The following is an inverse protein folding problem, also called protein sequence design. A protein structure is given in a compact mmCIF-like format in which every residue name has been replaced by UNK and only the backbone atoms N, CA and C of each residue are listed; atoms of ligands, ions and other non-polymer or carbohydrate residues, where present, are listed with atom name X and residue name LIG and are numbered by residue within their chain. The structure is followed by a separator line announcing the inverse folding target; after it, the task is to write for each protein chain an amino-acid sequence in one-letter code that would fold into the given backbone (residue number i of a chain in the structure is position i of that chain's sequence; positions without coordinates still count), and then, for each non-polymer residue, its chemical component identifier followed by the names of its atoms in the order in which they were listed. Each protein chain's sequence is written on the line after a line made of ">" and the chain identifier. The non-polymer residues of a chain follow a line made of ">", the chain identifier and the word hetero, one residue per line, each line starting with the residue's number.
data_IF_144129566917
#
_entry.id   IF_144129566917
#
_cell.length_a   1.000
_cell.length_b   1.000
_cell.length_c   1.000
_cell.angle_alpha   90.00
_cell.angle_beta   90.00
_cell.angle_gamma   90.00
#
_symmetry.space_group_name_H-M   'P 1'
#
loop_
_entity.id
_entity.type
_entity.pdbx_description
1 polymer ?
#
# COMPACT_ATOMS: atom_id res chain seq x y z
N UNK A 1 -32.61 -78.64 88.80
CA UNK A 1 -32.73 -77.23 88.23
C UNK A 1 -31.69 -76.50 87.74
N UNK A 2 -30.49 -77.19 86.94
CA UNK A 2 -29.40 -76.55 87.38
C UNK A 2 -29.39 -76.61 85.17
N UNK A 3 -30.16 -77.19 84.57
CA UNK A 3 -30.25 -76.84 82.74
C UNK A 3 -30.63 -75.94 82.22
N UNK A 4 -31.78 -75.58 83.02
CA UNK A 4 -32.43 -73.86 82.52
C UNK A 4 -32.03 -72.94 82.70
N UNK A 5 -30.78 -72.50 83.57
CA UNK A 5 -30.04 -71.68 83.54
C UNK A 5 -29.20 -71.62 82.15
N UNK A 6 -28.10 -72.68 82.19
CA UNK A 6 -27.19 -72.52 81.01
C UNK A 6 -27.68 -72.92 79.85
N UNK A 7 -29.05 -73.19 79.37
CA UNK A 7 -29.84 -72.53 78.09
C UNK A 7 -30.07 -71.11 78.29
N UNK A 8 -30.56 -70.45 79.00
CA UNK A 8 -30.74 -69.07 79.37
C UNK A 8 -29.65 -68.49 78.74
N UNK A 9 -28.25 -68.77 79.55
CA UNK A 9 -26.97 -67.81 79.39
C UNK A 9 -26.38 -68.47 77.83
N UNK A 10 -26.88 -69.47 77.10
CA UNK A 10 -25.94 -69.69 76.03
C UNK A 10 -27.08 -69.15 74.53
N UNK A 11 -28.31 -68.96 75.32
CA UNK A 11 -29.43 -68.18 74.00
C UNK A 11 -29.40 -66.35 74.09
N UNK A 12 -28.94 -66.16 75.41
CA UNK A 12 -28.48 -64.62 75.53
C UNK A 12 -27.13 -64.32 74.80
N UNK A 13 -26.08 -65.08 74.78
CA UNK A 13 -25.08 -64.93 74.00
C UNK A 13 -25.14 -64.89 72.68
N UNK A 14 -26.06 -66.37 72.22
CA UNK A 14 -26.42 -66.17 70.97
C UNK A 14 -27.12 -65.02 69.90
N UNK A 15 -28.27 -64.49 70.86
CA UNK A 15 -29.07 -63.76 70.48
C UNK A 15 -27.65 -62.15 70.10
N UNK A 16 -27.06 -61.76 71.06
CA UNK A 16 -26.19 -61.13 71.17
C UNK A 16 -24.81 -61.16 69.63
N UNK A 17 -24.78 -62.48 69.40
CA UNK A 17 -24.22 -62.62 68.34
C UNK A 17 -24.46 -62.23 67.39
N UNK A 18 -25.93 -62.62 67.01
CA UNK A 18 -26.49 -62.49 65.96
C UNK A 18 -27.16 -61.12 65.78
N UNK A 19 -27.32 -60.27 66.96
CA UNK A 19 -27.63 -58.63 66.83
C UNK A 19 -26.35 -57.77 66.14
N UNK A 20 -24.98 -58.58 66.63
CA UNK A 20 -23.74 -57.77 66.63
C UNK A 20 -22.98 -58.18 65.09
N UNK A 21 -23.26 -59.52 64.39
CA UNK A 21 -23.79 -59.73 62.90
C UNK A 21 -24.58 -58.66 62.23
N UNK A 22 -26.12 -58.52 62.46
CA UNK A 22 -26.71 -57.78 61.72
C UNK A 22 -26.03 -56.81 61.47
N UNK A 23 -25.63 -56.08 62.91
CA UNK A 23 -25.48 -54.34 62.78
C UNK A 23 -23.64 -54.44 61.94
N UNK A 24 -23.04 -55.55 61.83
CA UNK A 24 -21.80 -55.22 60.58
C UNK A 24 -22.02 -55.61 59.32
N UNK A 25 -23.11 -55.90 59.37
CA UNK A 25 -23.97 -55.81 57.91
C UNK A 25 -24.70 -54.75 57.33
N UNK A 26 -25.27 -54.22 58.13
CA UNK A 26 -25.89 -52.94 58.33
C UNK A 26 -25.12 -51.58 58.01
N UNK A 27 -23.90 -51.92 58.93
CA UNK A 27 -22.98 -50.57 58.87
C UNK A 27 -22.02 -50.76 57.28
N UNK A 28 -21.80 -52.11 56.90
CA UNK A 28 -21.23 -52.55 55.42
C UNK A 28 -22.14 -52.06 54.54
N UNK A 29 -23.45 -52.12 54.25
CA UNK A 29 -24.49 -51.58 53.37
C UNK A 29 -24.53 -50.15 53.80
N UNK A 30 -24.56 -49.54 55.30
CA UNK A 30 -24.07 -48.42 54.59
C UNK A 30 -22.84 -47.49 54.19
N UNK A 31 -21.75 -47.67 54.49
CA UNK A 31 -20.42 -47.59 53.60
C UNK A 31 -20.34 -47.47 52.58
N UNK A 32 -20.88 -49.03 52.00
CA UNK A 32 -20.86 -48.89 50.60
C UNK A 32 -21.94 -48.03 49.79
N UNK A 33 -22.96 -47.41 50.43
CA UNK A 33 -23.85 -46.93 49.78
C UNK A 33 -23.35 -45.51 50.27
N UNK A 34 -22.64 -45.22 50.84
CA UNK A 34 -22.38 -43.87 50.99
C UNK A 34 -20.84 -43.53 50.06
N UNK A 35 -20.12 -44.57 50.10
CA UNK A 35 -19.20 -44.34 49.01
C UNK A 35 -19.68 -44.72 47.57
N UNK A 36 -20.55 -45.30 47.25
CA UNK A 36 -21.65 -44.78 45.69
C UNK A 36 -21.73 -43.91 46.00
N UNK A 37 -22.12 -43.17 46.61
CA UNK A 37 -23.15 -42.04 46.69
C UNK A 37 -21.76 -40.62 46.38
N UNK A 38 -20.97 -40.73 46.98
CA UNK A 38 -19.72 -39.68 46.65
C UNK A 38 -19.03 -39.93 45.57
N UNK A 39 -18.75 -41.37 44.91
CA UNK A 39 -18.43 -41.78 43.50
C UNK A 39 -19.62 -41.52 42.74
N UNK A 40 -20.48 -41.06 42.64
CA UNK A 40 -21.44 -40.86 42.00
C UNK A 40 -21.86 -39.26 42.00
N UNK A 41 -21.27 -38.54 43.34
CA UNK A 41 -21.44 -36.97 43.00
C UNK A 41 -19.86 -36.69 42.10
N UNK A 42 -18.99 -37.62 42.09
CA UNK A 42 -17.39 -37.04 41.69
C UNK A 42 -17.67 -37.81 40.30
N UNK A 43 -18.60 -38.80 39.69
CA UNK A 43 -18.73 -38.81 38.42
C UNK A 43 -19.47 -37.73 37.73
N UNK A 44 -20.17 -37.22 37.91
CA UNK A 44 -21.10 -35.90 38.00
C UNK A 44 -20.51 -34.76 37.43
N UNK A 45 -19.65 -34.44 38.75
CA UNK A 45 -18.67 -33.38 38.46
C UNK A 45 -17.57 -33.54 37.23
N UNK A 46 -17.12 -34.75 37.22
CA UNK A 46 -15.97 -34.74 36.24
C UNK A 46 -16.68 -34.81 34.50
N UNK A 47 -17.92 -35.26 34.68
CA UNK A 47 -18.92 -35.29 33.22
C UNK A 47 -19.18 -33.80 32.97
N UNK A 48 -19.09 -33.11 33.53
CA UNK A 48 -19.22 -31.52 33.30
C UNK A 48 -18.10 -30.84 33.36
N UNK A 49 -17.06 -31.46 33.64
CA UNK A 49 -16.05 -30.57 33.45
C UNK A 49 -15.55 -31.13 31.79
N UNK A 50 -16.23 -31.84 31.49
CA UNK A 50 -15.80 -32.41 30.08
C UNK A 50 -16.46 -31.95 29.45
N UNK A 51 -17.62 -31.78 29.32
CA UNK A 51 -18.49 -31.23 28.40
C UNK A 51 -17.94 -29.16 28.71
N UNK A 52 -17.03 -28.91 29.47
CA UNK A 52 -17.09 -27.55 29.47
C UNK A 52 -15.86 -27.35 28.32
N UNK A 53 -14.91 -28.35 28.61
CA UNK A 53 -13.48 -28.58 27.66
C UNK A 53 -14.26 -29.18 26.59
N UNK A 54 -15.30 -29.73 26.19
CA UNK A 54 -15.42 -29.70 24.62
C UNK A 54 -16.03 -28.66 24.47
N UNK A 55 -16.97 -27.83 25.32
CA UNK A 55 -17.55 -26.32 24.77
C UNK A 55 -15.80 -25.45 24.32
N UNK A 56 -15.30 -25.23 25.27
CA UNK A 56 -13.84 -24.62 25.08
C UNK A 56 -13.31 -25.27 23.78
N UNK A 57 -12.76 -26.20 23.30
CA UNK A 57 -12.44 -27.06 22.12
C UNK A 57 -13.09 -26.45 21.02
N UNK A 58 -14.24 -26.79 21.12
CA UNK A 58 -15.05 -26.25 20.01
C UNK A 58 -14.97 -25.02 19.36
N UNK A 59 -15.07 -23.92 20.64
CA UNK A 59 -15.36 -22.79 20.52
C UNK A 59 -13.75 -21.73 20.21
N UNK A 60 -12.53 -23.07 20.54
CA UNK A 60 -11.43 -22.47 19.90
C UNK A 60 -10.55 -22.90 18.80
N UNK A 61 -11.45 -23.99 18.09
CA UNK A 61 -11.84 -25.00 16.81
C UNK A 61 -12.48 -23.47 15.77
N UNK A 62 -13.63 -23.15 16.14
CA UNK A 62 -14.59 -22.28 15.55
C UNK A 62 -13.37 -20.30 15.32
N UNK A 63 -12.74 -20.53 15.94
CA UNK A 63 -12.02 -19.48 15.64
C UNK A 63 -10.48 -19.21 15.29
N UNK A 64 -9.77 -20.50 15.52
CA UNK A 64 -8.75 -20.82 14.80
C UNK A 64 -9.36 -20.79 13.26
N UNK A 65 -10.32 -21.23 12.53
CA UNK A 65 -10.99 -21.54 11.18
C UNK A 65 -11.12 -20.35 11.04
N UNK A 66 -11.80 -19.44 11.58
CA UNK A 66 -12.12 -18.03 11.33
C UNK A 66 -10.42 -17.20 10.94
N UNK A 67 -10.14 -17.51 11.73
CA UNK A 67 -8.28 -16.50 11.59
C UNK A 67 -7.84 -17.12 10.44
N UNK A 68 -7.80 -19.18 9.73
CA UNK A 68 -7.27 -19.52 9.30
C UNK A 68 -8.38 -18.62 7.50
N UNK A 69 -9.39 -18.37 8.00
CA UNK A 69 -10.38 -17.77 6.40
C UNK A 69 -9.88 -16.50 6.66
N UNK A 70 -9.64 -15.85 7.38
CA UNK A 70 -8.69 -13.98 7.14
C UNK A 70 -7.55 -14.16 6.66
N UNK A 71 -6.53 -15.25 7.24
CA UNK A 71 -5.36 -15.19 6.72
C UNK A 71 -5.46 -15.50 5.12
N UNK A 72 -6.17 -16.54 4.69
CA UNK A 72 -6.20 -16.99 2.83
C UNK A 72 -6.90 -16.00 2.37
N UNK A 73 -8.04 -15.36 3.04
CA UNK A 73 -8.24 -13.96 2.40
C UNK A 73 -7.39 -12.68 1.84
N UNK A 74 -6.39 -12.60 2.94
CA UNK A 74 -5.93 -11.59 2.66
C UNK A 74 -4.64 -11.99 1.64
N UNK A 75 -4.15 -13.49 1.76
CA UNK A 75 -3.49 -13.92 1.11
C UNK A 75 -3.61 -13.90 0.15
N UNK A 76 -5.06 -14.10 -0.74
CA UNK A 76 -5.68 -13.94 -1.84
C UNK A 76 -5.62 -12.67 -2.62
N UNK A 77 -5.88 -11.15 -1.56
CA UNK A 77 -5.78 -10.22 -2.17
C UNK A 77 -4.03 -9.81 -2.20
N UNK A 78 -3.34 -10.03 -1.26
CA UNK A 78 -2.24 -9.80 -1.69
C UNK A 78 -1.37 -10.21 -2.87
N UNK A 79 -1.74 -11.37 -3.24
CA UNK A 79 -1.75 -12.33 -4.76
C UNK A 79 -2.13 -11.21 -5.73
N UNK A 80 -3.69 -10.80 -5.66
CA UNK A 80 -3.97 -9.94 -6.73
C UNK A 80 -3.40 -8.84 -7.13
N UNK A 81 -3.19 -8.10 -5.78
CA UNK A 81 -2.21 -6.62 -5.70
C UNK A 81 -0.63 -6.84 -6.53
N UNK A 82 0.12 -7.88 -5.99
CA UNK A 82 0.98 -8.21 -7.22
C UNK A 82 0.97 -8.58 -8.52
N UNK A 83 0.07 -9.40 -8.56
CA UNK A 83 -0.68 -9.64 -9.98
C UNK A 83 -0.58 -8.05 -10.90
N UNK A 84 -1.59 -7.27 -10.13
CA UNK A 84 -1.75 -6.09 -10.78
C UNK A 84 -0.68 -5.04 -10.98
N UNK A 85 0.34 -4.64 -10.10
CA UNK A 85 1.78 -4.24 -10.11
C UNK A 85 2.20 -4.91 -11.13
N UNK A 86 2.58 -6.20 -11.84
CA UNK A 86 3.06 -6.99 -12.31
C UNK A 86 2.75 -6.37 -13.93
N UNK A 87 0.92 -6.38 -14.43
CA UNK A 87 0.83 -6.06 -14.87
C UNK A 87 1.18 -4.57 -15.47
N UNK A 88 0.75 -3.31 -14.45
CA UNK A 88 1.40 -2.28 -14.71
C UNK A 88 2.85 -1.79 -14.48
N UNK A 89 3.61 -2.57 -14.44
CA UNK A 89 5.17 -2.77 -14.69
C UNK A 89 4.98 -2.92 -16.19
N UNK A 90 4.59 -3.93 -16.40
CA UNK A 90 4.61 -4.28 -18.15
C UNK A 90 4.39 -3.11 -19.27
N UNK A 91 3.25 -2.81 -18.16
CA UNK A 91 2.28 -1.53 -19.77
C UNK A 91 3.25 -0.73 -19.41
N UNK A 92 3.65 -0.55 -18.36
CA UNK A 92 4.50 1.00 -18.64
C UNK A 92 6.18 0.70 -19.28
N UNK A 93 6.33 -0.69 -18.92
CA UNK A 93 7.61 -1.09 -20.17
C UNK A 93 7.40 -0.67 -22.02
N UNK A 94 6.15 -1.72 -22.07
CA UNK A 94 5.64 -1.70 -22.96
C UNK A 94 5.32 -0.47 -23.73
N UNK A 95 5.32 0.59 -23.35
CA UNK A 95 4.86 1.90 -23.09
C UNK A 95 6.26 2.79 -23.63
N UNK A 96 7.30 2.44 -22.80
CA UNK A 96 8.27 2.79 -23.10
C UNK A 96 8.72 2.62 -24.80
N UNK A 97 8.83 1.34 -24.43
CA UNK A 97 9.43 0.47 -25.48
C UNK A 97 8.88 0.98 -27.08
N UNK A 98 7.77 1.30 -27.02
CA UNK A 98 6.72 1.59 -27.90
C UNK A 98 7.16 3.14 -28.28
N UNK A 99 7.46 3.89 -27.25
CA UNK A 99 7.78 5.71 -27.61
C UNK A 99 9.38 5.75 -27.74
N UNK A 100 10.03 4.94 -27.73
CA UNK A 100 11.61 4.43 -28.22
C UNK A 100 11.63 4.33 -29.58
N UNK A 101 10.82 3.11 -29.87
CA UNK A 101 10.69 2.19 -31.60
C UNK A 101 10.18 3.64 -32.01
N UNK A 102 8.95 4.29 -31.85
CA UNK A 102 8.38 5.51 -32.82
C UNK A 102 9.35 6.77 -32.79
N UNK A 103 9.67 6.91 -31.76
CA UNK A 103 11.14 7.82 -32.04
C UNK A 103 12.23 7.77 -32.78
N UNK A 104 12.68 6.38 -32.58
CA UNK A 104 13.70 6.05 -33.68
C UNK A 104 13.47 5.93 -35.32
N UNK A 105 12.37 5.45 -35.56
CA UNK A 105 11.71 4.65 -36.95
C UNK A 105 11.03 6.22 -37.34
N UNK A 106 10.36 6.74 -37.44
CA UNK A 106 10.00 7.81 -37.54
C UNK A 106 10.70 9.38 -37.96
N UNK A 107 11.66 9.78 -36.92
CA UNK A 107 12.03 11.15 -37.42
C UNK A 107 11.08 12.15 -36.77
N UNK A 108 10.32 12.00 -36.05
CA UNK A 108 9.12 13.12 -35.56
C UNK A 108 9.68 13.87 -35.20
N UNK A 109 9.51 14.95 -35.68
CA UNK A 109 9.94 16.30 -35.42
C UNK A 109 9.78 17.16 -34.31
N UNK A 110 8.79 16.56 -33.27
CA UNK A 110 8.48 16.87 -31.90
C UNK A 110 9.67 16.67 -31.09
N UNK A 111 10.55 16.06 -30.92
CA UNK A 111 11.36 15.86 -30.23
C UNK A 111 12.79 16.18 -30.75
N UNK A 112 13.18 16.94 -29.99
CA UNK A 112 14.23 17.88 -30.47
C UNK A 112 14.95 16.91 -30.87
N UNK A 113 15.83 16.96 -32.22
CA UNK A 113 16.73 16.21 -32.49
C UNK A 113 18.15 15.77 -31.59
N UNK A 114 18.58 16.79 -30.77
CA UNK A 114 19.42 17.09 -29.94
C UNK A 114 19.32 16.02 -28.38
N UNK A 115 18.03 15.63 -28.48
CA UNK A 115 17.99 14.87 -26.75
C UNK A 115 18.19 13.42 -27.25
N UNK A 116 19.07 13.13 -26.09
CA UNK A 116 19.46 11.86 -26.24
C UNK A 116 18.79 11.16 -25.31
N UNK A 117 17.76 10.14 -26.26
CA UNK A 117 16.68 9.54 -25.91
C UNK A 117 17.38 8.21 -24.77
N UNK A 118 18.08 7.31 -25.31
CA UNK A 118 18.51 6.64 -24.54
C UNK A 118 18.52 6.66 -22.87
N UNK A 119 19.40 8.14 -22.50
CA UNK A 119 19.73 8.43 -21.54
C UNK A 119 18.47 8.24 -20.82
N UNK A 120 17.41 9.47 -21.42
CA UNK A 120 15.70 9.83 -20.69
C UNK A 120 15.49 7.87 -20.41
N UNK A 121 15.48 6.97 -21.28
CA UNK A 121 14.97 5.72 -21.11
C UNK A 121 15.50 4.96 -19.82
N UNK A 122 16.74 5.16 -19.78
CA UNK A 122 17.89 4.20 -18.77
C UNK A 122 16.87 5.26 -17.40
N UNK A 123 17.10 5.95 -17.31
CA UNK A 123 16.41 6.70 -15.93
C UNK A 123 15.19 6.94 -15.92
N UNK A 124 14.22 6.62 -16.55
CA UNK A 124 12.79 6.31 -16.57
C UNK A 124 12.99 4.59 -16.14
N UNK A 125 13.62 4.08 -16.38
CA UNK A 125 13.42 2.25 -16.29
C UNK A 125 14.20 2.56 -15.02
N UNK A 126 15.30 3.31 -14.34
CA UNK A 126 15.62 2.91 -12.85
C UNK A 126 14.57 3.50 -11.90
N UNK A 127 13.90 4.45 -12.09
CA UNK A 127 12.86 4.97 -11.68
C UNK A 127 11.57 4.36 -11.05
N UNK A 128 11.72 3.80 -9.74
CA UNK A 128 10.24 3.30 -9.05
C UNK A 128 9.15 3.62 -9.84
N UNK A 129 8.32 1.93 -10.21
CA UNK A 129 7.00 2.29 -10.41
C UNK A 129 6.36 3.58 -9.47
N UNK A 130 5.58 4.09 -9.78
CA UNK A 130 5.43 5.51 -9.18
C UNK A 130 4.43 6.60 -9.35
N UNK A 131 4.33 7.64 -8.44
CA UNK A 131 3.46 9.25 -9.08
C UNK A 131 4.57 9.75 -9.75
N UNK A 132 5.86 9.47 -9.33
CA UNK A 132 7.22 10.85 -10.23
C UNK A 132 7.25 9.74 -11.42
N UNK A 133 7.23 8.30 -11.92
CA UNK A 133 7.18 8.02 -12.92
C UNK A 133 6.03 8.61 -14.01
N UNK A 134 4.99 7.99 -13.37
CA UNK A 134 3.66 8.48 -14.10
C UNK A 134 4.22 9.83 -14.71
N UNK A 135 4.21 10.88 -13.97
CA UNK A 135 4.05 12.04 -14.07
C UNK A 135 4.96 12.79 -15.37
N UNK A 136 6.06 12.29 -15.24
CA UNK A 136 7.07 12.20 -16.46
C UNK A 136 6.62 11.09 -17.90
N UNK A 137 5.93 10.45 -17.38
CA UNK A 137 5.08 9.04 -18.67
C UNK A 137 4.40 10.03 -19.56
N UNK A 138 3.25 10.98 -18.46
CA UNK A 138 2.33 11.77 -18.81
C UNK A 138 3.02 12.90 -19.57
N UNK A 139 3.69 13.41 -19.12
CA UNK A 139 3.93 15.13 -19.73
C UNK A 139 5.13 14.30 -21.47
N UNK A 140 5.71 13.03 -21.44
CA UNK A 140 5.92 12.57 -22.82
C UNK A 140 5.07 12.35 -23.87
N UNK A 141 3.85 11.47 -23.53
CA UNK A 141 2.72 11.10 -24.53
C UNK A 141 2.12 12.65 -24.51
N UNK A 142 2.10 13.90 -23.51
CA UNK A 142 0.99 15.02 -24.01
C UNK A 142 1.98 15.65 -25.05
N UNK A 143 3.63 15.58 -24.64
CA UNK A 143 4.51 16.05 -26.07
C UNK A 143 4.20 15.52 -27.39
N UNK A 144 4.27 13.96 -27.54
CA UNK A 144 4.40 13.41 -28.49
C UNK A 144 2.74 13.49 -29.06
N UNK A 145 1.74 14.09 -28.78
CA UNK A 145 0.37 14.28 -28.65
C UNK A 145 0.51 15.75 -29.91
N UNK A 146 1.13 16.60 -29.82
CA UNK A 146 1.21 18.23 -30.30
C UNK A 146 0.84 18.55 -29.96
N UNK A 147 0.25 19.03 -28.38
CA UNK A 147 -0.50 19.96 -28.06
C UNK A 147 -0.23 21.30 -27.88
N UNK A 148 -1.05 22.10 -28.61
CA UNK A 148 -0.29 23.64 -28.81
C UNK A 148 0.07 24.16 -27.72
N UNK A 149 0.48 25.40 -27.39
CA UNK A 149 0.71 26.20 -26.60
C UNK A 149 -0.77 27.47 -26.55
N UNK A 150 -1.38 27.54 -25.68
CA UNK A 150 -2.33 28.33 -25.40
C UNK A 150 -2.16 29.17 -24.00
N UNK A 151 -2.48 30.59 -24.28
CA UNK A 151 -2.05 31.04 -23.16
C UNK A 151 -3.33 31.19 -22.18
N UNK A 152 -3.19 30.59 -20.91
CA UNK A 152 -4.44 30.89 -19.94
C UNK A 152 -5.07 29.27 -20.32
N UNK A 153 -4.81 28.49 -21.31
CA UNK A 153 -5.80 27.51 -20.84
C UNK A 153 -4.77 26.03 -20.82
N UNK A 154 -5.72 25.21 -20.31
CA UNK A 154 -5.42 23.82 -18.88
C UNK A 154 -6.06 22.45 -19.91
N UNK A 155 -6.04 22.49 -21.16
CA UNK A 155 -6.63 21.29 -21.62
C UNK A 155 -6.06 20.31 -22.54
N UNK A 156 -5.70 19.52 -22.96
CA UNK A 156 -5.53 18.41 -23.81
C UNK A 156 -5.60 19.12 -25.35
N UNK A 157 -7.24 19.80 -25.37
CA UNK A 157 -8.00 20.21 -26.41
C UNK A 157 -7.77 21.52 -26.56
N UNK A 158 -7.29 22.06 -25.92
CA UNK A 158 -7.20 23.78 -25.90
C UNK A 158 -5.96 24.34 -25.99
N UNK A 159 -4.92 23.51 -25.82
CA UNK A 159 -3.35 23.55 -25.56
C UNK A 159 -3.45 24.13 -23.90
N UNK A 160 -1.98 24.30 -23.54
CA UNK A 160 -1.55 24.51 -22.53
C UNK A 160 -0.61 25.75 -22.10
N UNK A 161 -0.61 26.51 -21.69
CA UNK A 161 0.73 27.61 -20.99
C UNK A 161 1.70 26.55 -20.44
N UNK A 162 2.88 27.36 -20.09
CA UNK A 162 3.99 26.14 -19.41
C UNK A 162 3.27 25.71 -18.04
N UNK A 163 3.16 26.92 -16.88
CA UNK A 163 2.73 26.58 -15.78
C UNK A 163 1.55 26.18 -15.34
N UNK A 164 0.63 25.82 -16.29
CA UNK A 164 -1.11 25.04 -16.19
C UNK A 164 -0.49 23.85 -16.69
N UNK A 165 0.43 23.50 -17.95
CA UNK A 165 1.15 22.18 -18.36
C UNK A 165 1.46 21.72 -16.93
N UNK A 166 2.48 22.12 -16.09
CA UNK A 166 2.80 21.48 -14.78
C UNK A 166 1.88 21.52 -14.46
N UNK A 167 0.88 22.14 -14.01
CA UNK A 167 0.15 22.01 -12.93
C UNK A 167 -0.82 20.82 -13.28
N UNK A 168 -1.17 20.31 -14.65
CA UNK A 168 -1.96 19.27 -15.22
C UNK A 168 -1.00 18.34 -14.86
N UNK A 169 -0.10 18.32 -15.29
CA UNK A 169 1.17 16.95 -15.41
C UNK A 169 1.13 16.09 -14.07
N UNK A 170 0.97 17.53 -12.47
CA UNK A 170 1.27 16.58 -11.60
C UNK A 170 -0.11 16.67 -10.64
N UNK A 171 -1.32 17.52 -11.03
CA UNK A 171 -2.44 17.08 -11.05
C UNK A 171 -2.74 15.38 -11.48
N UNK A 172 -3.20 15.06 -12.34
CA UNK A 172 -2.63 13.87 -12.42
C UNK A 172 -2.28 12.46 -11.93
N UNK A 173 -1.53 13.23 -11.07
CA UNK A 173 -0.75 11.72 -10.41
C UNK A 173 -1.01 12.19 -8.65
N UNK A 174 -1.76 12.97 -8.58
CA UNK A 174 -2.31 13.94 -6.94
C UNK A 174 -1.65 14.77 -6.77
N UNK A 175 -0.40 15.55 -7.36
CA UNK A 175 0.45 16.12 -6.33
C UNK A 175 -0.87 17.91 -6.99
N UNK A 176 -1.28 18.11 -6.13
CA UNK A 176 -2.27 19.48 -6.57
C UNK A 176 -1.70 20.38 -6.18
N UNK A 177 -2.19 21.95 -6.80
CA UNK A 177 -1.35 23.11 -6.77
C UNK A 177 -2.15 23.94 -6.70
N UNK A 178 -2.84 24.77 -5.90
CA UNK A 178 -3.64 25.95 -6.04
C UNK A 178 -3.62 27.55 -6.47
N UNK A 179 -4.25 27.84 -7.13
CA UNK A 179 -3.63 29.40 -7.61
C UNK A 179 -4.15 29.96 -6.57
N UNK A 180 -2.87 31.12 -6.30
CA UNK A 180 -2.94 32.48 -5.05
C UNK A 180 -3.49 33.43 -5.58
N UNK A 181 -4.50 34.04 -5.29
CA UNK A 181 -4.76 35.59 -5.56
C UNK A 181 -4.18 36.75 -5.41
N UNK A 182 -3.26 36.80 -6.81
CA UNK A 182 -3.24 38.04 -7.17
C UNK A 182 -1.24 37.72 -7.42
N UNK A 183 -1.01 36.12 -8.04
CA UNK A 183 0.10 35.48 -8.08
C UNK A 183 -0.51 34.67 -9.46
N UNK A 184 1.09 34.75 -9.53
CA UNK A 184 1.22 34.04 -11.57
C UNK A 184 1.68 32.76 -11.09
N UNK A 185 0.83 31.05 -11.79
CA UNK A 185 1.09 30.20 -11.25
C UNK A 185 2.64 29.44 -11.54
N UNK A 186 3.04 29.84 -12.21
CA UNK A 186 4.73 30.39 -12.00
C UNK A 186 5.05 30.08 -10.59
N UNK A 187 4.80 31.28 -9.98
CA UNK A 187 5.45 31.59 -9.04
C UNK A 187 4.60 30.88 -7.80
N UNK A 188 3.27 30.68 -8.00
CA UNK A 188 3.01 29.67 -7.35
C UNK A 188 3.66 28.05 -7.16
N UNK A 189 3.99 27.66 -8.20
CA UNK A 189 4.71 26.09 -8.27
C UNK A 189 5.72 26.78 -7.56
N UNK A 190 7.06 27.46 -7.96
CA UNK A 190 8.25 27.87 -7.08
C UNK A 190 8.21 27.66 -5.95
N UNK A 191 6.82 28.80 -5.28
CA UNK A 191 6.59 28.83 -3.99
C UNK A 191 6.45 27.20 -3.50
N UNK A 192 5.41 26.45 -3.97
CA UNK A 192 4.90 25.52 -3.45
C UNK A 192 6.18 24.11 -3.02
N UNK A 193 7.26 23.96 -4.02
CA UNK A 193 8.25 23.20 -3.98
C UNK A 193 9.77 23.86 -3.14
N UNK A 194 10.40 22.74 -2.99
CA UNK A 194 11.42 23.12 -1.92
C UNK A 194 12.57 23.53 -3.62
N UNK A 195 13.44 24.37 -3.39
CA UNK A 195 14.61 25.24 -4.49
C UNK A 195 15.77 23.64 -4.26
N UNK A 196 16.33 23.36 -5.12
CA UNK A 196 17.35 22.58 -4.98
C UNK A 196 18.71 22.54 -6.37
N UNK A 197 20.04 22.22 -5.82
CA UNK A 197 21.11 21.96 -6.98
C UNK A 197 21.21 21.07 -7.26
N UNK A 198 20.33 20.21 -6.71
CA UNK A 198 20.52 18.38 -6.82
C UNK A 198 19.54 18.08 -7.45
N UNK A 199 18.65 18.56 -8.87
CA UNK A 199 17.85 17.92 -9.76
C UNK A 199 17.54 16.20 -9.54
N UNK A 200 16.24 16.30 -10.06
CA UNK A 200 16.16 14.50 -10.36
C UNK A 200 14.90 14.38 -11.13
N UNK A 201 14.74 13.93 -12.18
CA UNK A 201 13.33 13.09 -13.16
C UNK A 201 12.38 13.64 -12.45
N UNK A 202 11.58 14.10 -12.93
CA UNK A 202 10.42 14.39 -12.26
C UNK A 202 9.87 15.99 -11.61
N UNK A 203 11.72 16.71 -10.64
CA UNK A 203 11.31 17.92 -10.94
C UNK A 203 11.44 18.85 -11.38
N UNK A 204 11.11 19.89 -11.09
CA UNK A 204 10.69 21.08 -12.40
C UNK A 204 11.73 22.46 -11.92
N UNK A 205 12.18 22.72 -13.33
CA UNK A 205 13.15 23.84 -13.45
C UNK A 205 11.97 24.99 -13.99
N UNK A 206 12.84 25.79 -13.61
CA UNK A 206 11.97 27.42 -14.25
C UNK A 206 13.34 28.10 -14.91
N UNK A 207 12.54 29.12 -16.09
CA UNK A 207 13.37 30.11 -16.36
C UNK A 207 12.67 31.24 -16.56
N UNK A 208 13.64 32.60 -16.34
CA UNK A 208 12.52 33.98 -16.49
C UNK A 208 12.36 33.77 -17.82
N UNK A 209 10.76 34.59 -17.88
CA UNK A 209 10.49 34.69 -19.67
C UNK A 209 9.90 36.63 -19.72
N UNK A 210 9.81 36.50 -20.74
CA UNK A 210 9.33 38.31 -21.36
C UNK A 210 7.89 38.66 -20.62
N UNK A 211 7.06 36.85 -20.89
CA UNK A 211 5.60 37.76 -19.76
C UNK A 211 5.37 37.01 -18.83
N UNK A 212 6.65 36.33 -17.86
CA UNK A 212 6.52 35.72 -16.74
C UNK A 212 7.47 34.48 -16.85
N UNK A 213 7.40 33.75 -15.20
CA UNK A 213 8.35 32.55 -15.53
C UNK A 213 7.86 31.28 -15.92
N UNK A 214 8.31 30.53 -17.28
CA UNK A 214 8.20 29.49 -17.65
C UNK A 214 8.82 28.41 -17.23
N UNK A 215 8.45 26.95 -17.04
CA UNK A 215 9.19 25.95 -16.57
C UNK A 215 8.93 24.03 -17.63
N UNK A 216 9.49 23.26 -17.18
CA UNK A 216 9.30 22.25 -17.88
C UNK A 216 9.86 21.02 -16.23
N UNK A 217 9.10 20.14 -16.45
CA UNK A 217 9.67 18.98 -15.38
C UNK A 217 10.24 17.94 -16.26
N UNK A 218 11.28 17.92 -15.48
CA UNK A 218 12.66 16.85 -16.17
C UNK A 218 12.44 15.70 -16.53
N UNK A 219 12.79 15.45 -17.69
CA UNK A 219 12.64 13.82 -18.09
C UNK A 219 13.66 13.39 -17.59
N UNK A 220 15.15 13.69 -17.80
CA UNK A 220 16.17 13.45 -17.57
C UNK A 220 17.37 14.71 -16.89
N UNK A 221 18.39 13.79 -15.83
CA UNK A 221 19.36 14.77 -15.45
C UNK A 221 20.90 13.90 -15.70
N UNK A 222 21.59 15.19 -16.58
CA UNK A 222 22.82 15.03 -16.80
C UNK A 222 24.08 15.50 -16.09
N UNK A 223 25.49 15.08 -15.69
CA UNK A 223 26.33 15.98 -15.30
C UNK A 223 26.54 17.14 -15.40
N UNK A 224 25.96 17.50 -16.82
CA UNK A 224 26.24 19.28 -17.48
C UNK A 224 24.88 19.64 -17.30
N UNK A 225 24.27 20.59 -16.65
CA UNK A 225 23.06 21.59 -16.51
C UNK A 225 22.66 21.52 -18.45
N UNK A 226 23.22 21.73 -19.53
CA UNK A 226 23.06 21.75 -20.92
C UNK A 226 22.69 21.24 -21.95
N UNK A 227 22.66 19.43 -20.83
CA UNK A 227 22.62 18.64 -21.50
C UNK A 227 20.88 17.47 -20.42
N UNK A 228 20.33 18.61 -19.22
CA UNK A 228 19.14 17.77 -18.94
C UNK A 228 18.08 18.25 -20.14
N UNK A 229 17.17 17.19 -19.41
CA UNK A 229 16.01 16.88 -20.82
C UNK A 229 14.72 17.33 -19.85
N UNK A 230 14.14 18.57 -20.57
CA UNK A 230 13.21 19.03 -20.17
C UNK A 230 11.83 18.42 -20.71
N UNK A 231 10.13 18.70 -20.40
CA UNK A 231 9.46 18.30 -21.19
C UNK A 231 7.96 19.73 -20.94
N UNK A 232 7.73 20.97 -21.62
CA UNK A 232 7.11 21.75 -21.67
C UNK A 232 6.88 22.83 -22.86
N UNK A 233 6.42 23.91 -22.42
CA UNK A 233 6.15 24.77 -23.63
C UNK A 233 7.19 25.96 -23.68
N UNK A 234 7.88 26.03 -24.86
CA UNK A 234 8.39 27.42 -25.02
C UNK A 234 7.21 28.26 -25.17
N UNK A 235 7.94 29.83 -24.95
CA UNK A 235 7.10 30.82 -24.96
C UNK A 235 5.96 31.03 -26.04
N UNK A 236 4.82 31.04 -25.85
CA UNK A 236 4.07 32.10 -27.11
C UNK A 236 3.96 31.18 -28.88
N UNK A 237 4.57 30.69 -28.60
CA UNK A 237 4.81 29.58 -30.49
C UNK A 237 5.27 28.59 -30.79
N UNK A 238 6.01 27.76 -29.91
CA UNK A 238 5.75 26.46 -29.74
C UNK A 238 4.79 25.89 -29.18
N UNK A 239 4.73 24.30 -29.77
CA UNK A 239 3.88 23.15 -28.93
C UNK A 239 4.31 22.57 -27.79
N UNK A 240 3.90 22.22 -26.93
CA UNK A 240 4.33 21.14 -25.81
C UNK A 240 5.45 19.64 -26.80
N UNK A 241 6.77 20.31 -25.98
CA UNK A 241 8.25 19.51 -27.08
C UNK A 241 8.28 19.15 -25.87
N UNK A 242 9.63 17.92 -26.36
CA UNK A 242 10.86 17.26 -25.41
C UNK A 242 12.19 18.16 -25.53
N UNK A 243 13.03 18.70 -24.90
CA UNK A 243 14.08 19.28 -25.46
C UNK A 243 15.34 19.40 -24.47
N UNK A 244 16.32 19.54 -24.95
CA UNK A 244 17.60 19.79 -24.25
C UNK A 244 17.54 21.36 -23.76
N UNK A 245 17.56 21.24 -22.54
CA UNK A 245 17.85 22.35 -21.65
C UNK A 245 18.47 23.69 -21.40
N UNK A 246 19.59 23.38 -21.76
CA UNK A 246 20.89 23.78 -22.30
C UNK A 246 21.10 24.64 -23.06
N UNK A 247 19.80 24.54 -24.42
CA UNK A 247 19.63 25.61 -25.28
C UNK A 247 18.78 26.48 -24.88
N UNK A 248 17.82 26.82 -23.94
CA UNK A 248 17.29 27.72 -23.29
C UNK A 248 17.59 28.57 -22.71
N UNK A 249 18.76 28.34 -21.53
CA UNK A 249 19.22 29.00 -20.70
C UNK A 249 19.88 29.95 -21.17
N UNK A 250 20.11 31.13 -21.56
CA UNK A 250 20.11 32.13 -21.91
C UNK A 250 20.30 33.77 -21.35
N UNK A 251 21.15 34.71 -22.00
CA UNK A 251 20.93 35.81 -21.10
C UNK A 251 19.55 36.57 -20.75
N UNK A 252 18.40 36.38 -22.48
CA UNK A 252 17.28 36.82 -22.35
C UNK A 252 16.03 35.62 -21.56
N UNK A 253 16.63 34.06 -21.24
CA UNK A 253 15.75 33.43 -20.64
C UNK A 253 16.34 32.71 -19.67
N UNK A 254 17.26 33.41 -18.84
CA UNK A 254 18.20 32.63 -17.77
C UNK A 254 17.46 31.62 -16.60
N UNK A 255 17.97 30.76 -16.37
CA UNK A 255 17.55 29.67 -15.16
C UNK A 255 17.34 30.32 -14.07
N UNK A 256 16.16 30.16 -13.42
CA UNK A 256 15.34 31.05 -11.94
C UNK A 256 15.93 29.91 -10.86
N UNK A 257 15.94 28.09 -11.47
CA UNK A 257 16.58 27.26 -10.60
C UNK A 257 15.39 26.11 -10.16
N UNK A 258 15.87 24.82 -9.97
CA UNK A 258 15.00 23.54 -9.65
C UNK A 258 14.40 23.77 -8.80
N UNK A 259 13.17 22.75 -8.43
CA UNK A 259 12.39 22.79 -7.78
C UNK A 259 11.50 21.35 -7.25
N UNK A 260 11.97 20.95 -6.40
CA UNK A 260 11.79 19.11 -5.86
C UNK A 260 10.41 18.94 -5.37
N UNK A 261 9.85 18.66 -6.54
CA UNK A 261 8.54 18.17 -5.98
C UNK A 261 8.90 16.71 -5.29
N UNK A 262 7.79 16.61 -4.16
CA UNK A 262 7.54 15.74 -3.61
C UNK A 262 6.19 14.51 -4.00
N UNK A 263 6.32 13.61 -4.32
CA UNK A 263 5.10 12.89 -4.92
C UNK A 263 4.60 11.72 -3.91
N UNK A 264 3.29 11.49 -3.99
CA UNK A 264 2.68 10.92 -3.06
C UNK A 264 2.85 9.49 -1.83
N UNK A 265 3.37 9.09 -2.76
CA UNK A 265 4.14 7.54 -2.60
C UNK A 265 5.45 7.55 -2.42
N UNK A 266 6.34 8.64 -2.18
CA UNK A 266 7.75 9.33 -1.89
C UNK A 266 7.00 9.62 -0.20
N UNK A 267 7.43 8.80 0.78
CA UNK A 267 8.02 9.03 1.94
C UNK A 267 9.03 8.95 2.12
#
# INVERSE_FOLDING_TARGET
>A
MKDLEVIRASSRRAGILTIGGVLIVIASLFYSYFQLSTLEKSIRAKEQVLREYQTKIRKRKAEVEKQKKLAESSQKEAGVLRARIEDLKSTQGSLLDFLVSVTDKNKVSILGSDVNWQAVEQQLQELPAGSRKNAILNAILLAWKDVPFSMGKESISSGFDSPRFLRYVLGTVGVHVDSKKGESLSVTLMNRFEKTDTPKPGDLVFFKGQVGNFGFIIAAVADKFSEHVGIGTLQKVAPLQILRLGNINTPYFPLRGYYRVRYPDEK
#
